data_IF_162362449771
#
_entry.id   IF_162362449771
#
_cell.length_a   1.000
_cell.length_b   1.000
_cell.length_c   1.000
_cell.angle_alpha   90.00
_cell.angle_beta   90.00
_cell.angle_gamma   90.00
#
_symmetry.space_group_name_H-M   'P 1'
#
loop_
_entity.id
_entity.type
_entity.pdbx_description
1 polymer ?
#
# COMPACT_ATOMS: atom_id res chain seq x y z
N UNK A 1 -17.72 -27.87 25.04
CA UNK A 1 -16.62 -28.09 24.10
C UNK A 1 -16.74 -27.77 23.02
N UNK A 2 -16.90 -25.92 22.69
CA UNK A 2 -16.77 -24.63 21.64
C UNK A 2 -16.30 -23.95 21.63
N UNK A 3 -15.11 -23.53 22.86
CA UNK A 3 -14.50 -22.37 22.73
C UNK A 3 -13.16 -22.49 21.89
N UNK A 4 -12.59 -23.65 21.38
CA UNK A 4 -11.45 -23.52 20.72
C UNK A 4 -12.11 -22.96 19.25
N UNK A 5 -13.11 -23.72 18.34
CA UNK A 5 -13.78 -23.45 17.56
C UNK A 5 -13.90 -21.43 17.20
N UNK A 6 -14.25 -20.88 17.98
CA UNK A 6 -14.46 -19.50 18.04
C UNK A 6 -13.37 -18.59 17.98
N UNK A 7 -11.81 -19.11 18.95
CA UNK A 7 -10.67 -19.15 18.62
C UNK A 7 -10.25 -19.59 17.65
N UNK A 8 -10.26 -20.46 16.54
CA UNK A 8 -9.99 -20.70 15.24
C UNK A 8 -10.77 -19.56 14.19
N UNK A 9 -11.78 -19.23 14.49
CA UNK A 9 -12.36 -18.20 13.33
C UNK A 9 -12.00 -17.31 14.02
N UNK A 10 -11.76 -16.38 15.15
CA UNK A 10 -11.19 -15.12 15.67
C UNK A 10 -9.43 -15.24 14.76
N UNK A 11 -8.69 -16.05 14.67
CA UNK A 11 -7.38 -16.19 14.04
C UNK A 11 -7.72 -16.16 12.56
N UNK A 12 -8.68 -16.94 11.97
CA UNK A 12 -8.54 -16.86 10.64
C UNK A 12 -9.18 -15.48 10.11
N UNK A 13 -9.99 -14.77 10.82
CA UNK A 13 -10.26 -13.58 10.35
C UNK A 13 -9.29 -12.61 10.62
N UNK A 14 -8.75 -12.45 11.41
CA UNK A 14 -7.07 -11.65 11.99
C UNK A 14 -6.24 -11.95 10.88
N UNK A 15 -6.03 -13.02 10.24
CA UNK A 15 -4.98 -13.07 9.37
C UNK A 15 -5.50 -13.00 7.79
N UNK A 16 -7.08 -13.17 7.67
CA UNK A 16 -6.97 -12.41 6.44
C UNK A 16 -7.05 -11.07 6.58
N UNK A 17 -7.51 -10.38 7.88
CA UNK A 17 -7.20 -9.10 7.71
C UNK A 17 -5.89 -8.43 7.22
N UNK A 18 -4.93 -9.13 7.93
CA UNK A 18 -3.92 -8.78 7.38
C UNK A 18 -3.12 -9.03 6.27
N UNK A 19 -3.89 -9.76 6.08
CA UNK A 19 -3.77 -10.73 4.74
C UNK A 19 -4.32 -9.45 3.24
N UNK A 20 -4.88 -8.69 3.73
CA UNK A 20 -5.27 -8.05 2.53
C UNK A 20 -4.08 -6.47 2.66
N UNK A 21 -3.28 -6.19 3.63
CA UNK A 21 -2.18 -5.13 3.32
C UNK A 21 -0.98 -5.87 2.87
N UNK A 22 -0.68 -6.90 2.93
CA UNK A 22 0.64 -7.72 2.74
C UNK A 22 0.47 -8.11 1.36
N UNK A 23 -0.33 -7.76 0.34
CA UNK A 23 -0.91 -8.40 -0.84
C UNK A 23 -0.38 -7.13 -2.05
N UNK A 24 0.74 -7.33 -2.60
CA UNK A 24 1.24 -6.63 -3.43
C UNK A 24 0.69 -4.76 -3.67
N UNK A 25 1.93 -4.06 -3.04
CA UNK A 25 2.05 -2.82 -3.26
C UNK A 25 2.11 -2.21 -4.74
N UNK A 26 1.56 -2.12 -5.21
CA UNK A 26 1.31 -1.30 -6.47
C UNK A 26 2.21 0.14 -6.56
N UNK A 27 3.17 0.41 -5.56
CA UNK A 27 3.80 1.52 -5.54
C UNK A 27 5.19 1.30 -6.59
N UNK A 28 5.58 2.77 -7.23
CA UNK A 28 6.45 2.51 -8.13
C UNK A 28 7.47 3.87 -7.74
N UNK A 29 8.29 4.04 -8.40
CA UNK A 29 9.03 5.24 -8.62
C UNK A 29 9.03 5.89 -9.83
N UNK A 30 8.70 6.77 -10.61
CA UNK A 30 8.07 7.53 -12.25
C UNK A 30 9.37 8.45 -11.38
N UNK A 31 10.00 9.14 -13.27
CA UNK A 31 10.78 9.86 -12.70
C UNK A 31 9.86 11.10 -14.09
N UNK A 32 9.47 11.95 -13.61
CA UNK A 32 8.92 13.11 -14.29
C UNK A 32 9.76 13.90 -14.67
N UNK A 33 10.45 14.67 -15.77
CA UNK A 33 10.92 15.50 -15.90
C UNK A 33 10.32 17.37 -15.83
N UNK A 34 8.92 17.17 -15.84
CA UNK A 34 8.46 18.43 -15.63
C UNK A 34 8.36 18.67 -14.17
N UNK A 35 8.94 18.70 -13.34
CA UNK A 35 9.04 18.13 -11.81
C UNK A 35 7.04 18.05 -11.00
N UNK A 36 7.63 18.22 -9.84
CA UNK A 36 6.29 17.83 -8.63
C UNK A 36 5.38 18.54 -9.01
N UNK A 37 4.76 19.59 -9.63
CA UNK A 37 3.70 20.36 -10.12
C UNK A 37 2.61 19.48 -10.92
N UNK A 38 3.39 18.47 -11.56
CA UNK A 38 2.34 16.98 -12.54
C UNK A 38 2.23 16.10 -11.88
N UNK A 39 2.84 15.88 -10.67
CA UNK A 39 3.20 14.39 -10.35
C UNK A 39 1.81 14.11 -9.80
N UNK A 40 1.15 15.00 -8.96
CA UNK A 40 -0.86 15.08 -8.53
C UNK A 40 -1.32 14.90 -9.14
N UNK A 41 -1.35 15.15 -10.37
CA UNK A 41 -2.25 15.28 -12.02
C UNK A 41 -2.39 13.82 -12.95
N UNK A 42 -0.97 13.64 -12.60
CA UNK A 42 -0.87 12.32 -13.04
C UNK A 42 -1.50 10.85 -12.70
N UNK A 43 -0.75 11.04 -10.82
CA UNK A 43 -1.44 10.16 -9.94
C UNK A 43 -3.01 10.08 -10.20
N UNK A 44 -3.44 11.13 -10.29
CA UNK A 44 -4.86 10.95 -9.75
C UNK A 44 -5.54 10.88 -11.31
N UNK A 45 -5.05 11.19 -12.55
CA UNK A 45 -5.74 10.39 -13.80
C UNK A 45 -6.12 9.07 -13.96
N UNK A 46 -4.88 8.52 -13.64
CA UNK A 46 -4.42 6.95 -13.27
C UNK A 46 -4.95 5.69 -12.25
N UNK A 47 -5.73 7.23 -11.02
CA UNK A 47 -6.19 6.01 -9.92
C UNK A 47 -4.72 5.92 -8.67
N UNK A 48 -4.12 6.41 -8.99
CA UNK A 48 -2.98 6.11 -8.14
C UNK A 48 -2.78 7.15 -6.81
N UNK A 49 -2.38 7.34 -5.92
CA UNK A 49 -1.69 8.20 -4.66
C UNK A 49 -0.11 8.59 -5.00
N UNK A 50 -0.31 10.27 -5.13
CA UNK A 50 1.80 10.32 -4.84
C UNK A 50 1.87 10.19 -3.66
N UNK A 51 3.17 9.30 -3.23
CA UNK A 51 3.36 8.75 -2.18
C UNK A 51 4.87 10.47 -1.86
N UNK A 52 4.89 11.22 -2.98
CA UNK A 52 6.23 12.18 -2.96
C UNK A 52 7.67 11.32 -3.32
N UNK A 53 8.81 12.29 -3.29
CA UNK A 53 9.74 11.90 -3.78
C UNK A 53 10.87 11.21 -2.83
N UNK A 54 11.23 10.22 -3.79
CA UNK A 54 12.33 9.45 -2.63
C UNK A 54 13.22 10.43 -2.57
N UNK A 55 13.46 10.73 -1.44
CA UNK A 55 15.08 11.52 -1.14
C UNK A 55 16.12 10.28 -1.04
N UNK A 56 17.51 10.66 -2.08
CA UNK A 56 18.40 9.88 -1.86
C UNK A 56 19.00 10.33 -0.44
N UNK A 57 19.09 8.93 0.41
CA UNK A 57 19.74 9.30 1.78
C UNK A 57 21.14 9.89 0.64
N UNK A 58 21.99 11.15 1.21
CA UNK A 58 23.86 10.90 1.04
C UNK A 58 23.98 9.93 2.24
N UNK A 59 25.13 8.87 1.71
CA UNK A 59 26.01 8.16 2.45
C UNK A 59 27.18 8.92 1.82
#
# INVERSE_FOLDING_TARGET
MTTWRGLALLAALHVCACARDALYHNQFAVHVPDGARHVDDIAKRHGYVNHGQAQKKKQ
#
